data_IF_490088603719
#
_entry.id   IF_490088603719
#
_cell.length_a   1.000
_cell.length_b   1.000
_cell.length_c   1.000
_cell.angle_alpha   90.00
_cell.angle_beta   90.00
_cell.angle_gamma   90.00
#
_symmetry.space_group_name_H-M   'P 1'
#
loop_
_entity.id
_entity.type
_entity.pdbx_description
1 polymer ?
#
# COMPACT_ATOMS: atom_id res chain seq x y z
N UNK A 1 -15.34 -3.13 -10.17
CA UNK A 1 -14.16 -4.40 -9.95
C UNK A 1 -12.93 -3.87 -10.02
N UNK A 2 -11.83 -3.38 -9.12
CA UNK A 2 -10.93 -2.70 -9.08
C UNK A 2 -9.78 -4.19 -9.31
N UNK A 3 -8.87 -4.35 -10.33
CA UNK A 3 -7.95 -4.76 -10.55
C UNK A 3 -6.46 -5.32 -9.69
N UNK A 4 -5.78 -6.13 -9.34
CA UNK A 4 -4.90 -5.89 -8.76
C UNK A 4 -3.81 -4.96 -9.28
N UNK A 5 -3.68 -4.76 -10.52
CA UNK A 5 -2.78 -3.33 -11.37
C UNK A 5 -3.02 -2.21 -10.89
N UNK A 6 -4.50 -1.37 -10.57
CA UNK A 6 -5.06 -0.36 -9.92
C UNK A 6 -4.94 -0.54 -8.46
N UNK A 7 -5.08 -1.67 -7.51
CA UNK A 7 -4.79 -1.30 -6.20
C UNK A 7 -3.30 -1.08 -5.85
N UNK A 8 -2.05 -1.89 -6.99
CA UNK A 8 -0.73 -1.98 -6.70
C UNK A 8 -0.58 -0.34 -6.66
N UNK A 9 -0.81 0.41 -7.88
CA UNK A 9 -0.55 1.80 -7.99
C UNK A 9 -1.45 2.40 -7.14
N UNK A 10 -2.58 2.57 -6.57
CA UNK A 10 -3.25 3.22 -4.91
C UNK A 10 -2.35 2.87 -4.04
N UNK A 11 -1.72 1.64 -3.53
CA UNK A 11 -1.23 1.16 -2.51
C UNK A 11 0.04 2.17 -2.70
N UNK A 12 1.19 2.37 -3.90
CA UNK A 12 2.40 3.36 -3.72
C UNK A 12 1.64 4.62 -3.57
N UNK A 13 0.71 5.38 -4.11
CA UNK A 13 0.20 6.22 -4.33
C UNK A 13 -0.16 6.79 -2.74
N UNK A 14 -0.78 5.94 -2.10
CA UNK A 14 -1.05 6.28 -1.02
C UNK A 14 0.61 6.32 -0.30
N UNK A 15 1.68 6.16 -0.29
CA UNK A 15 3.19 6.26 0.32
C UNK A 15 3.35 7.86 -0.09
N UNK A 16 3.43 7.89 -0.97
CA UNK A 16 3.35 9.93 -1.48
C UNK A 16 2.76 10.75 -0.72
N UNK A 17 1.24 10.09 -0.12
CA UNK A 17 0.18 11.11 0.04
C UNK A 17 -1.15 10.81 0.36
N UNK A 18 -2.10 11.37 0.37
CA UNK A 18 -3.38 10.98 1.00
C UNK A 18 -4.09 10.55 -0.35
N UNK A 19 -4.99 9.36 -0.33
CA UNK A 19 -5.34 8.80 -1.48
C UNK A 19 -7.41 9.32 -0.84
N UNK A 20 -7.95 9.84 -2.01
CA UNK A 20 -9.59 10.25 -1.98
C UNK A 20 -9.95 8.93 -1.49
N UNK A 21 -11.13 9.65 -0.80
CA UNK A 21 -11.98 8.24 0.15
C UNK A 21 -12.77 7.28 -0.20
N UNK A 22 -13.11 7.39 -1.96
CA UNK A 22 -13.68 6.87 -3.20
C UNK A 22 -12.53 5.46 -3.19
N UNK A 23 -11.25 6.63 -3.71
CA UNK A 23 -10.15 5.26 -3.72
C UNK A 23 -9.87 4.57 -2.50
N UNK A 24 -10.03 4.85 -1.36
CA UNK A 24 -9.01 4.34 0.19
C UNK A 24 -10.54 3.31 -0.52
N UNK A 25 -11.94 3.26 -0.37
CA UNK A 25 -13.09 2.58 0.28
C UNK A 25 -12.59 1.31 -0.77
N UNK A 26 -12.24 1.70 -2.28
CA UNK A 26 -12.48 0.94 -3.21
C UNK A 26 -10.91 -0.29 -2.65
N UNK A 27 -10.15 0.53 -2.44
CA UNK A 27 -9.06 -0.05 -1.96
C UNK A 27 -9.10 -1.22 -0.86
N UNK A 28 -9.66 -0.71 -0.11
CA UNK A 28 -9.95 -1.86 1.33
C UNK A 28 -10.70 -2.77 1.05
N UNK A 29 -11.97 -2.61 -0.21
CA UNK A 29 -12.56 -3.72 -0.31
C UNK A 29 -12.13 -4.74 -1.31
N UNK A 30 -10.98 -4.20 -1.92
CA UNK A 30 -10.20 -5.02 -2.65
C UNK A 30 -9.16 -6.40 -2.33
N UNK A 31 -8.41 -5.10 -1.00
CA UNK A 31 -7.26 -5.51 -0.09
C UNK A 31 -8.52 -6.73 0.64
N UNK A 32 -9.75 -6.76 1.24
CA UNK A 32 -10.39 -7.76 1.96
C UNK A 32 -10.27 -8.91 0.99
N UNK A 33 -10.08 -9.15 0.06
CA UNK A 33 -10.55 -10.42 -0.92
C UNK A 33 -9.33 -10.92 -1.68
N UNK A 34 -8.51 -10.31 -1.97
CA UNK A 34 -7.74 -10.65 -2.23
C UNK A 34 -5.60 -10.47 -1.84
N UNK A 35 -5.46 -11.62 -1.09
CA UNK A 35 -4.26 -11.73 -0.11
C UNK A 35 -3.02 -11.00 -1.16
N UNK A 36 -2.49 -11.13 -2.05
CA UNK A 36 -1.14 -10.80 -2.60
C UNK A 36 -1.10 -9.72 -2.72
N UNK A 37 -2.22 -8.36 -2.86
CA UNK A 37 -2.10 -6.84 -2.63
C UNK A 37 -2.01 -6.69 -1.20
N UNK A 38 -2.89 -7.44 -0.48
CA UNK A 38 -2.36 -7.26 1.21
C UNK A 38 -1.18 -7.63 1.92
N UNK A 39 0.00 -8.44 1.11
CA UNK A 39 0.62 -9.06 1.23
C UNK A 39 1.55 -7.93 0.95
N UNK A 40 1.42 -7.38 -0.18
CA UNK A 40 2.23 -6.31 -1.07
C UNK A 40 2.33 -4.54 -0.26
N UNK A 41 0.78 -4.84 0.60
CA UNK A 41 0.68 -3.13 0.98
C UNK A 41 1.40 -3.43 2.61
N UNK A 42 1.27 -4.56 2.75
CA UNK A 42 2.48 -4.95 4.27
C UNK A 42 3.91 -4.88 3.58
N UNK A 43 4.44 -5.45 2.97
CA UNK A 43 5.78 -4.54 2.01
C UNK A 43 5.90 -3.24 1.63
N UNK A 44 5.45 -3.14 1.23
CA UNK A 44 5.66 -1.59 1.17
C UNK A 44 5.48 -0.46 2.50
N UNK A 45 4.87 -0.69 3.87
CA UNK A 45 5.09 -0.72 4.63
C UNK A 45 6.04 -0.38 5.40
N UNK A 46 6.43 -1.83 5.28
CA UNK A 46 7.87 -2.19 5.91
C UNK A 46 9.36 -1.45 5.27
N UNK A 47 9.35 -1.35 3.71
CA UNK A 47 9.94 -0.69 3.03
C UNK A 47 10.22 0.54 4.05
N UNK A 48 8.96 1.65 4.12
CA UNK A 48 8.76 2.48 4.17
C UNK A 48 9.11 3.00 5.79
N UNK A 49 8.81 1.98 6.63
CA UNK A 49 9.83 2.10 8.37
C UNK A 49 10.81 1.56 8.26
N UNK A 50 11.67 0.56 7.18
CA UNK A 50 12.78 0.74 7.04
C UNK A 50 13.58 1.87 6.99
N UNK A 51 13.41 2.67 5.64
CA UNK A 51 13.55 3.79 5.10
C UNK A 51 13.35 5.24 6.29
N UNK A 52 12.63 5.16 6.82
CA UNK A 52 12.90 6.12 7.94
C UNK A 52 13.08 5.54 9.51
N UNK A 53 13.56 4.52 9.17
CA UNK A 53 14.61 4.29 10.76
C UNK A 53 15.69 4.79 10.38
N UNK A 54 16.68 5.45 11.55
CA UNK A 54 17.81 5.63 11.69
C UNK A 54 18.65 4.89 11.43
N UNK A 55 19.30 4.90 9.96
CA UNK A 55 20.14 4.21 9.38
C UNK A 55 20.88 4.03 9.96
N UNK A 56 21.02 2.93 11.14
CA UNK A 56 22.33 2.41 11.95
C UNK A 56 22.84 1.14 11.33
N UNK A 57 23.15 1.44 9.95
CA UNK A 57 24.65 0.97 9.29
C UNK A 57 25.68 0.89 9.99
N UNK A 58 26.30 0.30 10.50
CA UNK A 58 27.59 -0.09 10.62
C UNK A 58 28.07 -0.38 9.88
#
# INVERSE_FOLDING_TARGET
>A
MMNCRQASILLSAQQDGPLTLNQRYRLRLHLMLCNNCRNFNRQLHFMREAARAPSHWE
#
